data_IF_108536277503
#
_entry.id   IF_108536277503
#
_cell.length_a   1.000
_cell.length_b   1.000
_cell.length_c   1.000
_cell.angle_alpha   90.00
_cell.angle_beta   90.00
_cell.angle_gamma   90.00
#
_symmetry.space_group_name_H-M   'P 1'
#
loop_
_entity.id
_entity.type
_entity.pdbx_description
1 polymer ?
#
# COMPACT_ATOMS: atom_id res chain seq x y z
N UNK A 1 7.13 -0.94 10.29
CA UNK A 1 6.75 -1.26 8.82
C UNK A 1 5.52 -1.09 8.67
N UNK A 2 4.68 -0.28 8.17
CA UNK A 2 3.25 -0.64 8.56
C UNK A 2 2.31 -0.69 6.63
N UNK A 3 1.68 -1.76 6.68
CA UNK A 3 1.18 -1.93 5.87
C UNK A 3 -0.17 -1.51 5.94
N UNK A 4 -0.52 -0.88 4.69
CA UNK A 4 -1.91 -0.21 4.91
C UNK A 4 -2.98 -0.68 3.88
N UNK A 5 -3.65 -0.96 3.80
CA UNK A 5 -4.87 -1.37 2.97
C UNK A 5 -5.96 0.31 2.78
N UNK A 6 -5.52 0.86 1.78
CA UNK A 6 -6.13 2.47 1.52
C UNK A 6 -7.81 1.89 2.05
N UNK A 7 -8.39 2.26 3.27
CA UNK A 7 -9.90 2.29 3.49
C UNK A 7 -10.13 4.13 4.04
N UNK A 8 -11.29 4.37 2.95
CA UNK A 8 -10.91 5.90 3.41
C UNK A 8 -11.70 6.45 4.12
N UNK A 9 -11.78 6.08 5.05
CA UNK A 9 -12.61 6.21 6.37
C UNK A 9 -11.34 6.07 7.96
N UNK A 10 -10.82 7.41 8.19
CA UNK A 10 -10.00 7.99 9.16
C UNK A 10 -10.53 7.55 10.37
N UNK A 11 -10.21 7.28 11.47
CA UNK A 11 -9.63 7.68 13.08
C UNK A 11 -9.58 6.57 14.06
N UNK A 12 -8.18 6.13 13.33
CA UNK A 12 -7.24 5.33 14.57
C UNK A 12 -5.94 5.76 14.32
N UNK A 13 -5.30 5.55 15.07
CA UNK A 13 -3.55 6.07 14.92
C UNK A 13 -2.71 4.11 15.10
N UNK A 14 -2.44 3.88 13.74
CA UNK A 14 -1.53 2.86 13.41
C UNK A 14 -1.71 1.37 14.45
N UNK A 15 -3.13 0.76 13.63
CA UNK A 15 -3.55 -0.36 13.91
C UNK A 15 -2.37 -0.99 13.10
N UNK A 16 -1.40 -2.23 13.83
CA UNK A 16 -0.68 -3.37 13.25
C UNK A 16 -1.81 -4.11 12.65
N UNK A 17 -2.13 -3.94 11.36
CA UNK A 17 -2.53 -4.70 10.59
C UNK A 17 -1.71 -6.01 10.54
N UNK A 18 -2.72 -7.21 11.07
CA UNK A 18 -1.59 -8.58 10.14
C UNK A 18 -2.00 -8.71 8.73
N UNK A 19 -0.83 -8.68 8.49
CA UNK A 19 -1.28 -9.06 6.78
C UNK A 19 -2.12 -9.72 6.41
N UNK A 20 -3.03 -9.89 5.37
CA UNK A 20 -4.41 -10.68 5.49
C UNK A 20 -3.63 -11.96 4.95
N UNK A 21 -4.45 -12.73 5.73
CA UNK A 21 -3.62 -14.13 5.18
C UNK A 21 -4.48 -14.13 3.62
N UNK A 22 -3.27 -14.78 3.08
CA UNK A 22 -3.82 -15.14 1.52
C UNK A 22 -4.02 -16.35 1.20
N UNK A 23 -4.86 -17.13 2.09
CA UNK A 23 -5.30 -18.41 1.50
C UNK A 23 -5.88 -18.86 -0.23
N UNK A 24 -5.60 -17.62 -0.52
CA UNK A 24 -6.48 -17.99 -2.38
C UNK A 24 -4.95 -17.86 -3.16
N UNK A 25 -3.96 -17.95 -2.73
CA UNK A 25 -2.56 -17.73 -2.99
C UNK A 25 -1.91 -16.59 -4.37
N UNK A 26 -2.68 -15.35 -3.92
CA UNK A 26 -3.02 -14.17 -4.41
C UNK A 26 -1.73 -13.82 -4.66
N UNK A 27 -0.76 -13.24 -5.39
CA UNK A 27 0.06 -12.43 -5.67
C UNK A 27 0.11 -10.74 -5.63
N UNK A 28 0.64 -10.74 -4.64
CA UNK A 28 0.59 -9.67 -4.12
C UNK A 28 1.97 -8.49 -3.84
N UNK A 29 2.11 -7.50 -4.98
CA UNK A 29 2.72 -6.25 -4.50
C UNK A 29 3.06 -5.45 -3.62
N UNK A 30 4.00 -4.88 -2.96
CA UNK A 30 4.33 -4.23 -1.59
C UNK A 30 5.12 -3.11 -2.48
N UNK A 31 4.47 -1.81 -2.69
CA UNK A 31 5.05 -0.41 -2.86
C UNK A 31 5.14 0.66 -1.75
N UNK A 32 6.46 0.56 -1.15
CA UNK A 32 6.90 2.01 -0.26
C UNK A 32 6.91 2.76 -0.98
N UNK A 33 6.78 3.85 -0.04
CA UNK A 33 7.66 5.38 -0.45
C UNK A 33 6.41 6.32 0.67
N UNK A 34 7.08 7.57 0.06
CA UNK A 34 6.17 8.61 1.24
C UNK A 34 4.99 9.35 1.00
N UNK A 35 5.11 9.23 -0.26
CA UNK A 35 3.85 9.30 -1.07
C UNK A 35 2.75 10.63 -0.96
N UNK A 36 3.95 12.19 -0.48
CA UNK A 36 3.10 13.21 -0.08
C UNK A 36 3.80 14.01 -1.12
N UNK A 37 3.30 14.49 -2.07
CA UNK A 37 1.22 13.93 -2.04
C UNK A 37 1.68 12.63 -3.17
N UNK A 38 0.25 11.77 -3.33
CA UNK A 38 0.34 10.79 -4.12
C UNK A 38 -0.03 11.09 -5.46
N UNK A 39 0.64 10.72 -6.51
CA UNK A 39 0.28 11.08 -8.16
C UNK A 39 -0.03 10.14 -9.36
N UNK A 40 -0.48 10.90 -10.20
CA UNK A 40 -0.48 10.17 -11.06
C UNK A 40 0.48 8.80 -11.50
N UNK A 41 1.97 9.27 -11.49
CA UNK A 41 2.85 8.40 -11.66
C UNK A 41 3.36 7.22 -10.53
N UNK A 42 3.00 7.38 -9.38
CA UNK A 42 2.37 6.05 -8.42
C UNK A 42 1.59 5.45 -8.56
N UNK A 43 0.19 5.82 -9.44
CA UNK A 43 -0.80 4.89 -9.90
C UNK A 43 -0.37 4.08 -11.34
N UNK A 44 0.25 5.08 -12.22
CA UNK A 44 0.49 4.28 -13.39
C UNK A 44 1.91 3.25 -13.02
N UNK A 45 2.99 3.43 -12.30
CA UNK A 45 3.77 2.37 -11.38
C UNK A 45 3.03 1.18 -11.54
N UNK A 46 2.03 1.46 -10.14
CA UNK A 46 1.23 0.38 -9.55
C UNK A 46 0.58 -0.59 -10.66
N UNK A 47 -0.13 0.17 -11.35
CA UNK A 47 -0.80 -0.63 -12.96
C UNK A 47 0.22 -1.19 -13.86
N UNK A 48 1.06 -0.53 -13.84
CA UNK A 48 2.50 -2.00 -15.20
C UNK A 48 3.14 -2.71 -13.77
N UNK A 49 3.29 -2.45 -12.65
CA UNK A 49 3.72 -4.18 -11.69
C UNK A 49 1.71 -4.70 -11.97
N UNK A 50 1.30 -4.68 -11.29
CA UNK A 50 -0.11 -5.62 -11.82
C UNK A 50 0.22 -5.96 -13.08
N UNK A 51 0.07 -5.53 -14.54
CA UNK A 51 0.38 -6.29 -15.34
C UNK A 51 1.61 -7.49 -15.98
N UNK A 52 2.35 -6.52 -15.82
CA UNK A 52 4.11 -6.48 -15.98
C UNK A 52 4.51 -7.95 -14.99
N UNK A 53 3.99 -7.96 -13.84
CA UNK A 53 4.62 -8.73 -12.72
C UNK A 53 3.46 -10.45 -12.54
N UNK A 54 2.02 -10.23 -13.38
CA UNK A 54 1.03 -10.73 -13.11
C UNK A 54 0.35 -10.38 -11.53
N UNK A 55 0.29 -9.80 -10.78
CA UNK A 55 0.15 -9.74 -10.04
C UNK A 55 -1.74 -9.35 -9.59
N UNK A 56 -2.01 -9.97 -8.66
CA UNK A 56 -3.37 -9.90 -8.42
C UNK A 56 -3.63 -8.45 -7.70
N UNK A 57 -3.01 -7.48 -6.73
CA UNK A 57 -2.97 -6.51 -6.29
C UNK A 57 -1.66 -6.10 -5.82
N UNK A 58 -1.65 -4.59 -5.83
CA UNK A 58 -0.48 -3.68 -5.26
C UNK A 58 -0.89 -3.07 -4.02
N UNK A 59 -0.06 -3.57 -2.87
CA UNK A 59 -0.43 -2.26 -1.63
C UNK A 59 0.83 -1.09 -1.07
N UNK A 60 -0.04 0.23 -0.84
CA UNK A 60 1.24 1.05 -0.95
C UNK A 60 1.38 1.16 0.58
N UNK A 61 2.47 0.88 0.69
CA UNK A 61 3.30 1.06 2.23
C UNK A 61 3.81 2.57 2.36
N UNK A 62 2.36 3.14 2.85
CA UNK A 62 2.89 4.77 3.28
C UNK A 62 3.53 4.72 4.71
N UNK A 63 4.26 5.44 4.64
CA UNK A 63 5.08 5.72 6.31
C UNK A 63 4.50 6.79 6.47
N UNK A 64 3.63 6.27 7.53
CA UNK A 64 3.19 8.02 8.46
C UNK A 64 4.14 8.87 8.80
N UNK A 65 3.53 9.67 8.84
CA UNK A 65 4.77 11.24 8.74
C UNK A 65 4.38 11.29 9.93
N UNK A 66 6.17 11.83 10.58
CA UNK A 66 6.21 11.76 11.84
C UNK A 66 5.55 12.96 12.62
N UNK A 67 4.82 12.73 13.54
CA UNK A 67 3.95 13.80 14.30
C UNK A 67 4.69 14.92 14.71
N UNK A 68 5.95 14.77 15.32
CA UNK A 68 6.92 15.89 15.45
C UNK A 68 7.61 16.31 14.58
N UNK A 69 7.33 16.38 13.02
CA UNK A 69 8.04 17.49 12.03
C UNK A 69 6.82 18.18 11.25
#
# INVERSE_FOLDING_TARGET
MQVGRLLINNTQPYQFIKLPSNPNGRKIGLFGGSFNPAHKGHLHLSLEAIKNLDLDEVWWLITPQNPLK
#
